data_IF_320789243285
#
_entry.id   IF_320789243285
#
_cell.length_a   1.000
_cell.length_b   1.000
_cell.length_c   1.000
_cell.angle_alpha   90.00
_cell.angle_beta   90.00
_cell.angle_gamma   90.00
#
_symmetry.space_group_name_H-M   'P 1'
#
loop_
_entity.id
_entity.type
_entity.pdbx_description
1 polymer ?
#
# COMPACT_ATOMS: atom_id res chain seq x y z
N UNK A 1 23.63 -28.31 12.40
CA UNK A 1 22.48 -28.00 12.58
C UNK A 1 22.45 -26.30 12.07
N UNK A 2 22.40 -26.20 10.28
CA UNK A 2 22.22 -25.03 9.62
C UNK A 2 21.28 -23.82 10.89
N UNK A 3 21.93 -23.01 11.04
CA UNK A 3 20.87 -21.68 11.31
C UNK A 3 20.40 -21.29 10.10
N UNK A 4 18.86 -21.90 10.47
CA UNK A 4 17.94 -20.99 9.51
C UNK A 4 17.91 -19.27 9.40
N UNK A 5 18.40 -18.94 8.34
CA UNK A 5 18.20 -17.45 8.53
C UNK A 5 16.84 -16.84 8.26
N UNK A 6 16.62 -16.32 9.18
CA UNK A 6 14.61 -15.79 9.50
C UNK A 6 14.52 -14.49 8.06
N UNK A 7 13.92 -15.07 7.25
CA UNK A 7 13.51 -13.95 6.52
C UNK A 7 13.11 -12.40 7.21
N UNK A 8 13.70 -11.37 6.97
CA UNK A 8 13.42 -10.07 7.19
C UNK A 8 13.08 -9.08 6.55
N UNK A 9 12.21 -8.36 6.97
CA UNK A 9 12.11 -7.07 5.51
C UNK A 9 10.39 -6.43 5.96
N UNK A 10 10.83 -5.27 5.15
CA UNK A 10 9.25 -4.58 5.60
C UNK A 10 8.98 -3.52 4.09
N UNK A 11 7.75 -3.05 4.47
CA UNK A 11 7.36 -1.87 3.12
C UNK A 11 8.16 -0.43 3.34
N UNK A 12 9.18 0.06 2.40
CA UNK A 12 9.99 1.15 2.45
C UNK A 12 8.96 2.13 2.05
N UNK A 13 8.42 2.15 0.51
CA UNK A 13 7.54 3.31 -0.30
C UNK A 13 6.15 2.56 -0.24
N UNK A 14 5.09 3.15 -0.24
CA UNK A 14 5.00 3.72 1.07
C UNK A 14 5.44 3.29 2.05
N UNK A 15 5.46 4.04 3.16
CA UNK A 15 6.39 2.89 4.33
C UNK A 15 5.21 2.91 4.92
N UNK A 16 5.33 1.50 5.86
CA UNK A 16 4.69 0.89 6.07
C UNK A 16 4.44 1.31 7.62
N UNK A 17 2.96 0.96 8.48
CA UNK A 17 3.02 1.85 9.85
C UNK A 17 4.03 1.51 10.42
N UNK A 18 5.12 0.64 10.90
CA UNK A 18 6.23 0.36 11.52
C UNK A 18 7.09 0.90 10.92
N UNK A 19 7.50 0.93 9.95
CA UNK A 19 8.91 1.68 9.16
C UNK A 19 7.89 3.48 9.48
N UNK A 20 7.13 3.80 9.32
CA UNK A 20 6.69 5.32 9.69
C UNK A 20 7.17 5.51 10.75
N UNK A 21 7.05 4.69 12.24
CA UNK A 21 7.59 4.87 13.37
C UNK A 21 8.74 5.39 13.61
N UNK A 22 9.55 4.12 12.87
CA UNK A 22 11.17 4.03 12.54
C UNK A 22 11.75 5.68 11.89
N UNK A 23 11.16 6.43 10.95
CA UNK A 23 11.50 7.46 10.44
C UNK A 23 10.81 8.72 11.12
N UNK A 24 10.04 8.34 12.29
CA UNK A 24 9.33 9.50 13.07
C UNK A 24 8.26 10.27 12.78
N UNK A 25 7.59 9.55 11.85
CA UNK A 25 6.15 9.93 11.15
C UNK A 25 4.86 9.51 12.23
N UNK A 26 5.14 8.08 12.83
CA UNK A 26 4.62 7.84 13.93
C UNK A 26 4.84 8.04 15.26
N UNK A 27 4.44 7.90 16.50
CA UNK A 27 5.07 7.60 17.69
C UNK A 27 4.12 6.65 18.33
N UNK A 28 4.90 6.48 19.85
CA UNK A 28 4.39 5.60 20.92
C UNK A 28 3.87 4.20 20.15
N UNK A 29 5.10 3.59 18.98
CA UNK A 29 4.52 2.35 18.55
C UNK A 29 5.04 1.48 19.44
N UNK A 30 6.00 1.67 20.40
CA UNK A 30 6.91 0.33 20.90
C UNK A 30 7.49 -0.24 20.06
N UNK A 31 8.40 -1.65 20.56
CA UNK A 31 9.23 -1.97 20.02
C UNK A 31 9.27 -2.15 18.19
N UNK A 32 8.59 -1.60 17.86
CA UNK A 32 8.04 -1.78 16.23
C UNK A 32 9.02 -1.11 15.82
N UNK A 33 9.11 -0.05 16.21
CA UNK A 33 10.42 1.03 16.16
C UNK A 33 11.41 0.89 15.71
N UNK A 34 11.94 0.09 16.58
CA UNK A 34 13.28 -0.50 16.64
C UNK A 34 13.54 -1.54 15.44
N UNK A 35 12.45 -2.06 15.73
CA UNK A 35 12.32 -3.38 14.32
C UNK A 35 11.47 -3.78 13.60
N UNK A 36 11.71 -2.30 12.27
CA UNK A 36 10.40 -2.76 11.33
C UNK A 36 10.96 -3.97 11.13
N UNK A 37 11.50 -4.06 10.50
CA UNK A 37 12.07 -5.47 9.66
C UNK A 37 11.27 -7.05 10.62
N UNK A 38 10.74 -7.14 11.66
CA UNK A 38 10.23 -8.07 12.15
C UNK A 38 8.83 -8.08 11.90
N UNK A 39 8.43 -7.13 11.78
CA UNK A 39 6.88 -6.57 12.24
C UNK A 39 6.04 -7.17 11.05
N UNK A 40 5.00 -8.50 11.33
CA UNK A 40 4.07 -8.50 10.44
C UNK A 40 4.54 -9.91 10.17
N UNK A 41 5.10 -10.84 10.69
CA UNK A 41 5.88 -11.64 10.70
C UNK A 41 4.41 -12.88 10.81
N UNK A 42 3.85 -13.80 10.30
CA UNK A 42 2.99 -14.33 10.34
C UNK A 42 2.29 -15.27 9.47
N UNK A 43 1.71 -16.29 9.53
CA UNK A 43 1.27 -17.72 8.48
C UNK A 43 0.92 -17.20 7.35
N UNK A 44 1.28 -17.50 6.25
CA UNK A 44 1.06 -17.17 5.17
C UNK A 44 -0.55 -17.79 4.65
N UNK A 45 -0.97 -17.56 3.72
CA UNK A 45 -2.39 -17.43 2.71
C UNK A 45 -3.17 -16.52 3.19
N UNK A 46 -3.08 -15.60 4.05
CA UNK A 46 -4.26 -14.69 3.70
C UNK A 46 -4.82 -14.32 2.46
N UNK A 47 -6.14 -13.88 2.38
CA UNK A 47 -7.20 -13.88 3.71
C UNK A 47 -7.52 -15.07 4.17
N UNK A 48 -7.32 -16.82 3.66
CA UNK A 48 -7.90 -18.01 4.00
C UNK A 48 -7.10 -18.33 5.45
N UNK A 49 -5.87 -17.80 5.35
CA UNK A 49 -5.02 -18.45 6.54
C UNK A 49 -4.36 -16.79 6.93
N UNK A 50 -3.32 -16.57 7.85
CA UNK A 50 -2.90 -15.39 8.05
C UNK A 50 -3.04 -14.92 9.40
N UNK A 51 -2.57 -13.90 9.58
CA UNK A 51 -2.60 -13.61 10.98
C UNK A 51 -4.05 -13.11 11.64
N UNK A 52 -5.02 -13.27 12.98
CA UNK A 52 -6.04 -13.23 13.53
C UNK A 52 -6.43 -11.80 12.79
N UNK A 53 -7.86 -11.52 12.78
CA UNK A 53 -8.65 -10.32 12.62
C UNK A 53 -8.09 -9.68 13.92
N UNK A 54 -8.07 -8.39 13.49
CA UNK A 54 -7.82 -7.48 14.82
C UNK A 54 -6.18 -7.28 15.18
N UNK A 55 -5.33 -8.17 14.65
CA UNK A 55 -3.52 -8.42 14.35
C UNK A 55 -3.16 -8.33 13.45
N UNK A 56 -3.40 -7.89 12.27
CA UNK A 56 -3.25 -8.12 10.79
C UNK A 56 -1.56 -6.97 11.00
N UNK A 57 -1.45 -6.24 11.24
CA UNK A 57 -0.60 -4.79 11.11
C UNK A 57 0.54 -5.78 11.81
N UNK A 58 0.65 -6.30 13.07
CA UNK A 58 1.17 -6.87 13.89
C UNK A 58 1.97 -8.47 13.38
N UNK A 59 0.92 -8.89 12.29
CA UNK A 59 1.12 -10.49 12.19
C UNK A 59 1.03 -11.45 13.15
N UNK A 60 -0.35 -11.19 14.20
CA UNK A 60 -0.30 -11.91 15.45
C UNK A 60 0.99 -11.81 16.12
N UNK A 61 1.90 -10.96 16.07
CA UNK A 61 3.02 -10.71 17.43
C UNK A 61 2.72 -10.31 18.30
N UNK A 62 2.73 -10.46 19.56
CA UNK A 62 2.02 -9.99 20.54
C UNK A 62 3.07 -8.56 21.24
N UNK A 63 4.26 -8.73 20.53
CA UNK A 63 5.35 -7.74 21.09
C UNK A 63 5.18 -6.76 20.37
N UNK A 64 4.47 -7.06 19.32
CA UNK A 64 4.25 -6.18 18.23
C UNK A 64 2.79 -5.36 18.01
N UNK A 65 2.07 -6.05 19.32
CA UNK A 65 0.77 -5.41 19.58
C UNK A 65 -0.29 -3.55 19.28
N UNK A 66 0.99 -2.98 19.49
CA UNK A 66 0.78 -1.91 19.64
C UNK A 66 0.55 -1.12 18.40
N UNK A 67 1.02 -1.89 17.46
CA UNK A 67 0.83 -1.77 15.97
C UNK A 67 -0.30 -1.81 15.24
N UNK A 68 -1.00 -2.52 16.23
CA UNK A 68 -2.71 -2.86 15.88
C UNK A 68 -3.66 -2.06 16.00
N UNK A 69 -3.65 -1.12 17.03
CA UNK A 69 -4.51 -0.53 17.29
C UNK A 69 -5.10 0.35 16.41
N UNK A 70 -5.90 0.83 15.92
CA UNK A 70 -6.75 1.40 14.57
C UNK A 70 -8.08 2.33 15.30
N UNK A 71 -7.73 3.75 14.51
CA UNK A 71 -8.37 4.83 14.79
C UNK A 71 -8.51 5.70 13.48
N UNK A 72 -9.34 6.40 12.72
CA UNK A 72 -9.36 7.42 12.05
C UNK A 72 -8.27 8.31 11.65
N UNK A 73 -7.36 8.62 13.35
CA UNK A 73 -6.31 9.66 12.90
C UNK A 73 -5.20 8.88 13.85
N UNK A 74 -5.03 7.71 14.56
CA UNK A 74 -3.96 7.22 14.99
C UNK A 74 -3.20 7.22 14.36
N UNK A 75 -2.64 7.09 13.12
CA UNK A 75 -1.29 6.50 12.24
C UNK A 75 -1.50 7.89 11.02
N UNK A 76 -0.06 7.82 10.83
CA UNK A 76 0.43 8.81 10.05
C UNK A 76 -0.29 8.30 8.25
N UNK A 77 -0.88 8.95 7.50
CA UNK A 77 -1.28 8.69 6.60
C UNK A 77 -0.14 9.16 5.28
N UNK A 78 -0.01 8.52 3.95
CA UNK A 78 1.47 9.20 3.01
C UNK A 78 -0.69 8.89 2.08
N UNK A 79 -0.22 10.47 1.35
CA UNK A 79 -0.94 11.30 0.13
C UNK A 79 0.26 10.41 -0.51
N UNK A 80 -0.99 10.26 -1.58
CA UNK A 80 -1.14 9.10 -2.89
C UNK A 80 -1.76 10.02 -3.87
N UNK A 81 -0.61 10.74 -4.70
CA UNK A 81 -1.57 11.53 -6.12
C UNK A 81 -1.31 11.18 -7.38
N UNK A 82 -1.55 9.76 -7.37
CA UNK A 82 -1.22 9.44 -8.51
C UNK A 82 -2.02 7.98 -8.39
N UNK A 83 -3.06 7.38 -9.02
CA UNK A 83 -3.43 6.31 -9.20
C UNK A 83 -2.59 4.53 -9.62
N UNK A 84 -1.61 4.93 -10.51
CA UNK A 84 -0.44 4.68 -10.57
C UNK A 84 0.65 5.06 -9.48
N UNK A 85 0.17 3.90 -8.57
CA UNK A 85 1.66 3.69 -7.37
C UNK A 85 2.40 2.46 -7.72
N UNK A 86 3.78 2.85 -7.20
CA UNK A 86 4.84 2.46 -7.02
C UNK A 86 5.03 1.71 -5.46
N UNK A 87 5.28 0.15 -5.37
CA UNK A 87 5.36 -0.34 -3.86
C UNK A 87 6.97 -0.94 -3.66
N UNK A 88 7.76 -0.33 -2.92
CA UNK A 88 8.98 -0.69 -2.64
C UNK A 88 9.20 -1.69 -1.07
N UNK A 89 10.18 -2.65 -1.06
CA UNK A 89 10.40 -3.30 -0.14
C UNK A 89 12.04 -3.18 0.40
N UNK A 90 12.03 -3.42 1.43
CA UNK A 90 13.74 -3.29 2.03
C UNK A 90 13.83 -4.46 2.56
N UNK A 91 15.29 -5.11 2.30
CA UNK A 91 15.03 -6.47 3.17
C UNK A 91 16.14 -6.24 3.86
N UNK A 92 16.08 -6.57 5.14
CA UNK A 92 17.62 -6.81 5.91
C UNK A 92 17.95 -8.25 5.61
N UNK A 93 17.09 -9.30 5.71
CA UNK A 93 17.17 -10.70 5.42
C UNK A 93 16.46 -11.55 4.01
N UNK A 94 16.83 -11.19 3.04
CA UNK A 94 15.96 -11.47 2.00
C UNK A 94 15.82 -13.06 1.66
N UNK A 95 15.10 -13.45 1.66
CA UNK A 95 14.68 -14.71 1.24
C UNK A 95 13.72 -15.10 -0.05
N UNK A 96 13.61 -16.46 -0.37
CA UNK A 96 12.84 -17.13 -1.66
C UNK A 96 11.95 -16.95 -1.19
N UNK A 97 10.96 -16.06 -2.28
CA UNK A 97 9.47 -15.37 -2.46
C UNK A 97 8.88 -15.99 -3.79
N UNK A 98 7.63 -16.44 -3.20
CA UNK A 98 6.59 -17.16 -4.08
C UNK A 98 6.16 -15.99 -4.67
N UNK A 99 5.76 -14.74 -3.89
CA UNK A 99 4.97 -13.16 -4.60
C UNK A 99 4.80 -12.45 -3.64
N UNK A 100 4.37 -11.29 -3.94
CA UNK A 100 3.75 -10.27 -3.11
C UNK A 100 2.74 -9.75 -3.75
N UNK A 101 1.49 -10.14 -2.77
CA UNK A 101 0.12 -9.17 -2.77
C UNK A 101 -0.18 -7.85 -2.41
N UNK A 102 -1.07 -6.91 -3.11
CA UNK A 102 -1.48 -5.88 -2.42
C UNK A 102 -3.09 -5.92 -1.73
N UNK A 103 -3.79 -5.38 -1.14
CA UNK A 103 -4.87 -5.72 -0.36
C UNK A 103 -5.45 -3.90 -0.56
N UNK A 104 -6.77 -3.80 -0.36
CA UNK A 104 -6.79 -2.27 0.01
C UNK A 104 -8.63 -2.93 0.56
N UNK A 105 -8.59 -2.18 1.44
CA UNK A 105 -9.87 -1.68 2.39
C UNK A 105 -11.05 -1.50 1.38
N UNK A 106 -12.14 -2.00 1.53
CA UNK A 106 -13.43 -1.51 0.89
C UNK A 106 -13.66 -0.11 0.88
N UNK A 107 -14.22 0.49 -0.42
CA UNK A 107 -15.08 1.25 -0.37
C UNK A 107 -16.01 1.66 0.88
N UNK A 108 -16.05 2.15 1.80
CA UNK A 108 -17.04 2.83 2.76
C UNK A 108 -16.14 2.02 4.34
N UNK A 109 -15.08 1.36 4.14
CA UNK A 109 -15.00 0.74 5.34
C UNK A 109 -14.80 1.78 6.85
N UNK A 110 -15.22 0.96 8.04
CA UNK A 110 -14.67 2.22 9.18
C UNK A 110 -13.49 2.03 9.52
N UNK A 111 -12.76 3.20 10.03
CA UNK A 111 -11.45 2.98 10.27
C UNK A 111 -11.48 3.00 11.99
N UNK A 112 -12.31 3.47 12.06
CA UNK A 112 -12.43 3.14 13.76
C UNK A 112 -12.44 1.91 14.33
N UNK A 113 -12.96 0.47 13.56
CA UNK A 113 -12.82 -0.37 14.01
C UNK A 113 -11.02 -1.01 13.79
N UNK A 114 -10.96 -2.51 14.72
CA UNK A 114 -9.71 -3.74 14.45
C UNK A 114 -9.75 -3.82 12.94
N UNK A 115 -8.46 -3.55 12.73
CA UNK A 115 -8.57 -4.64 10.64
C UNK A 115 -8.98 -5.57 10.96
N UNK A 116 -9.81 -6.27 10.00
CA UNK A 116 -9.88 -6.91 9.86
C UNK A 116 -10.35 -7.81 8.34
N UNK A 117 -10.07 -9.26 7.94
CA UNK A 117 -10.61 -9.86 6.85
C UNK A 117 -11.85 -8.94 6.00
N UNK A 118 -12.54 -8.45 6.67
CA UNK A 118 -14.27 -7.73 6.53
C UNK A 118 -13.25 -6.43 5.85
N UNK A 119 -12.24 -6.05 6.55
CA UNK A 119 -12.07 -4.36 6.07
C UNK A 119 -11.73 -4.25 4.97
N UNK A 120 -11.39 -5.57 3.92
CA UNK A 120 -10.31 -5.53 2.96
C UNK A 120 -11.18 -6.25 1.68
N UNK A 121 -11.27 -5.67 0.16
CA UNK A 121 -11.25 -6.97 -0.34
C UNK A 121 -11.04 -8.07 -0.31
N UNK A 122 -11.40 -9.19 -0.81
CA UNK A 122 -11.06 -10.80 -0.78
C UNK A 122 -9.71 -10.93 -1.48
N UNK A 123 -9.98 -10.21 -2.73
CA UNK A 123 -8.69 -10.59 -3.57
C UNK A 123 -7.56 -9.48 -3.78
N UNK A 124 -6.76 -9.63 -3.85
CA UNK A 124 -5.80 -8.50 -4.29
C UNK A 124 -5.53 -7.72 -5.32
N UNK A 125 -5.20 -6.47 -5.13
CA UNK A 125 -5.71 -5.23 -6.48
C UNK A 125 -4.50 -5.41 -7.27
N UNK A 126 -3.53 -6.19 -7.05
CA UNK A 126 -2.18 -6.02 -7.62
C UNK A 126 -1.86 -6.88 -7.29
N UNK A 127 -0.72 -7.83 -7.20
CA UNK A 127 0.28 -9.46 -7.33
C UNK A 127 1.49 -9.49 -7.81
N UNK A 128 2.56 -9.86 -7.77
CA UNK A 128 3.59 -9.93 -8.43
C UNK A 128 4.17 -11.47 -7.90
N UNK A 129 4.76 -11.94 -9.14
CA UNK A 129 5.30 -13.27 -8.84
C UNK A 129 6.84 -13.17 -8.40
N UNK A 130 6.98 -13.97 -7.67
CA UNK A 130 8.88 -14.00 -6.94
C UNK A 130 9.40 -15.22 -7.54
N UNK A 131 8.93 -16.24 -8.35
CA UNK A 131 8.93 -16.88 -9.19
C UNK A 131 10.08 -17.91 -8.00
N UNK A 132 9.99 -17.69 -6.79
CA UNK A 132 11.25 -18.71 -5.76
C UNK A 132 12.17 -17.74 -6.19
N UNK A 133 12.83 -17.08 -6.54
CA UNK A 133 14.08 -15.87 -6.06
C UNK A 133 14.24 -15.40 -4.93
N UNK A 134 15.26 -15.04 -5.32
CA UNK A 134 15.43 -13.96 -3.70
C UNK A 134 15.67 -12.20 -3.90
N UNK A 135 14.82 -11.76 -3.37
CA UNK A 135 14.40 -10.15 -3.96
C UNK A 135 15.83 -9.38 -3.36
N UNK A 136 16.11 -8.51 -4.15
CA UNK A 136 16.35 -7.22 -3.75
C UNK A 136 16.08 -5.66 -3.24
N UNK A 137 16.90 -4.88 -2.43
CA UNK A 137 16.04 -3.81 -2.31
C UNK A 137 15.17 -3.04 -3.22
N UNK A 138 14.41 -2.92 -3.31
CA UNK A 138 13.16 -1.92 -4.56
C UNK A 138 13.54 -0.64 -4.25
N UNK A 139 13.32 0.12 -3.42
CA UNK A 139 14.21 1.34 -2.69
C UNK A 139 15.37 1.81 -3.74
N UNK A 140 16.19 1.21 -3.88
CA UNK A 140 17.41 1.20 -4.44
C UNK A 140 17.85 1.31 -5.91
N UNK A 141 16.62 0.38 -6.22
CA UNK A 141 16.77 0.17 -7.83
C UNK A 141 17.38 -0.62 -8.71
N UNK A 142 18.14 -1.18 -7.86
CA UNK A 142 19.30 -2.40 -8.26
C UNK A 142 19.01 -3.36 -8.50
N UNK A 143 18.94 -3.74 -9.65
CA UNK A 143 18.80 -5.13 -10.76
C UNK A 143 18.57 -6.40 -9.76
N UNK A 144 17.55 -7.19 -10.69
CA UNK A 144 16.95 -8.65 -10.11
C UNK A 144 15.63 -8.73 -9.55
N UNK A 145 15.60 -9.99 -9.44
CA UNK A 145 13.83 -10.66 -9.33
C UNK A 145 13.56 -9.68 -8.23
N UNK A 146 12.16 -8.87 -7.81
CA UNK A 146 11.90 -7.92 -7.06
C UNK A 146 12.84 -6.78 -6.78
N UNK A 147 13.49 -6.83 -7.57
CA UNK A 147 15.02 -5.20 -7.27
C UNK A 147 13.95 -4.27 -7.79
N UNK A 148 12.84 -4.10 -8.51
CA UNK A 148 12.27 -2.77 -9.01
C UNK A 148 10.79 -2.81 -8.10
N UNK A 149 10.95 -1.72 -8.22
CA UNK A 149 9.57 -1.38 -7.69
C UNK A 149 8.54 -2.21 -7.93
N UNK A 150 7.42 -2.32 -7.43
CA UNK A 150 6.02 -2.95 -7.48
C UNK A 150 5.02 -2.07 -8.23
N UNK A 151 4.93 -1.83 -9.71
CA UNK A 151 3.83 -0.58 -10.46
C UNK A 151 2.44 -1.49 -9.94
N UNK A 152 1.68 -0.51 -8.96
CA UNK A 152 0.16 -1.83 -9.13
C UNK A 152 -0.70 -0.33 -9.44
N UNK A 153 -1.70 -0.21 -9.84
CA UNK A 153 -3.05 1.04 -9.98
C UNK A 153 -4.16 0.72 -8.73
N UNK A 154 -4.26 1.77 -8.28
CA UNK A 154 -5.63 2.12 -7.00
C UNK A 154 -6.59 1.83 -7.98
N UNK A 155 -7.69 0.76 -6.95
CA UNK A 155 -8.76 0.77 -7.70
C UNK A 155 -9.68 2.29 -7.99
N UNK A 156 -10.39 2.25 -9.01
CA UNK A 156 -10.66 4.18 -9.92
C UNK A 156 -11.72 4.58 -8.55
N UNK A 157 -12.48 3.46 -7.29
CA UNK A 157 -13.62 3.68 -6.55
C UNK A 157 -12.99 4.23 -5.12
N UNK A 158 -11.95 4.14 -5.53
CA UNK A 158 -10.93 4.18 -3.64
C UNK A 158 -10.35 5.77 -3.65
N UNK A 159 -11.42 6.82 -2.36
CA UNK A 159 -10.68 7.95 -2.57
C UNK A 159 -10.49 7.91 -0.63
N UNK A 160 -9.41 8.93 -0.22
CA UNK A 160 -9.20 9.49 1.05
C UNK A 160 -8.37 8.70 1.16
N UNK A 161 -8.82 7.88 3.29
CA UNK A 161 -8.18 7.16 3.96
C UNK A 161 -8.45 5.86 3.26
N UNK A 162 -7.29 5.01 3.01
CA UNK A 162 -7.70 4.07 2.89
C UNK A 162 -6.67 3.03 3.81
N UNK A 163 -6.37 1.44 3.99
CA UNK A 163 -5.38 0.58 4.01
C UNK A 163 -4.99 -0.23 3.17
N UNK A 164 -3.59 0.18 3.12
CA UNK A 164 -3.05 -1.19 1.85
C UNK A 164 -2.39 -2.32 2.48
N UNK A 165 -2.58 -3.22 2.58
CA UNK A 165 -2.23 -4.64 3.28
C UNK A 165 -1.05 -5.35 1.76
N UNK A 166 0.42 -5.05 2.13
CA UNK A 166 1.22 -5.68 1.91
C UNK A 166 1.57 -6.74 2.30
N UNK A 167 1.34 -8.22 1.63
CA UNK A 167 1.41 -9.30 1.75
C UNK A 167 3.24 -10.08 1.06
N UNK A 168 4.27 -10.12 1.45
CA UNK A 168 4.97 -10.94 1.03
C UNK A 168 5.36 -12.03 1.62
N UNK A 169 5.34 -13.12 0.55
CA UNK A 169 5.08 -14.59 1.04
C UNK A 169 6.71 -15.29 0.76
N UNK A 170 6.99 -15.98 1.42
CA UNK A 170 8.13 -16.69 1.29
C UNK A 170 8.07 -18.16 0.57
N UNK A 171 8.74 -18.14 -0.08
CA UNK A 171 8.54 -19.29 -0.92
C UNK A 171 8.86 -21.04 0.15
N UNK A 172 9.84 -21.07 0.99
CA UNK A 172 10.39 -22.05 1.50
C UNK A 172 10.11 -22.66 3.03
N UNK A 173 9.30 -21.45 3.52
CA UNK A 173 8.60 -21.51 4.71
C UNK A 173 7.52 -21.20 4.74
N UNK A 174 6.66 -21.15 6.09
CA UNK A 174 5.03 -21.32 6.35
C UNK A 174 4.65 -20.08 6.61
N UNK A 175 5.80 -18.89 6.74
CA UNK A 175 5.42 -17.60 6.66
C UNK A 175 5.15 -16.78 5.54
N UNK A 176 4.63 -15.41 5.63
CA UNK A 176 4.66 -14.49 4.81
C UNK A 176 4.99 -13.20 6.39
N UNK A 177 5.49 -12.22 5.14
CA UNK A 177 5.25 -10.96 6.01
C UNK A 177 4.21 -10.26 5.73
N UNK A 178 3.24 -9.49 6.59
CA UNK A 178 2.07 -8.86 6.30
C UNK A 178 2.75 -7.10 7.02
N UNK A 179 2.59 -6.16 5.72
CA UNK A 179 2.69 -4.69 6.37
C UNK A 179 1.32 -3.50 6.10
N UNK A 180 0.88 -3.30 7.35
CA UNK A 180 -0.24 -2.09 6.59
C UNK A 180 0.88 -1.04 6.55
N UNK A 181 0.09 -0.24 5.27
CA UNK A 181 0.49 1.33 4.72
C UNK A 181 -1.03 2.03 4.83
N UNK A 182 -0.65 2.71 5.64
CA UNK A 182 -1.92 3.93 5.70
C UNK A 182 -1.45 5.15 4.92
N UNK A 183 -2.82 5.62 3.81
CA UNK A 183 -2.68 5.98 2.86
C UNK A 183 -4.16 7.03 2.93
N UNK A 184 -3.67 8.38 2.12
CA UNK A 184 -4.50 9.07 1.88
C UNK A 184 -4.53 9.54 0.03
N UNK A 185 -5.73 8.89 -0.63
CA UNK A 185 -5.96 8.82 -2.01
C UNK A 185 -6.53 10.20 -2.24
N UNK A 186 -5.46 10.85 -2.88
CA UNK A 186 -5.50 11.83 -3.53
C UNK A 186 -6.04 12.29 -4.55
N UNK A 187 -5.64 11.45 -5.66
CA UNK A 187 -5.27 10.95 -7.05
C UNK A 187 -7.11 11.31 -7.39
N UNK A 188 -7.46 11.85 -8.77
CA UNK A 188 -9.11 11.79 -9.21
C UNK A 188 -9.24 10.63 -9.31
N UNK A 189 -10.40 10.66 -9.52
CA UNK A 189 -11.14 9.13 -10.17
C UNK A 189 -11.30 9.52 -11.91
N UNK A 190 -10.84 8.33 -12.40
CA UNK A 190 -11.17 8.49 -13.60
C UNK A 190 -12.16 9.13 -14.25
N UNK A 191 -12.74 9.74 -15.08
CA UNK A 191 -13.79 10.44 -15.79
C UNK A 191 -14.30 8.92 -16.72
N UNK A 192 -15.40 8.67 -16.38
CA UNK A 192 -16.16 7.63 -17.08
C UNK A 192 -16.74 8.02 -18.63
N UNK A 193 -16.64 9.63 -18.82
CA UNK A 193 -16.80 10.05 -20.33
C UNK A 193 -15.35 10.33 -20.60
N UNK A 194 -14.29 10.14 -20.28
CA UNK A 194 -13.17 9.90 -21.07
C UNK A 194 -12.77 11.47 -21.54
N UNK A 195 -12.97 12.18 -20.30
CA UNK A 195 -12.75 13.53 -20.25
C UNK A 195 -11.71 13.88 -18.98
N UNK A 196 -10.70 14.42 -19.92
CA UNK A 196 -9.39 14.73 -19.17
C UNK A 196 -9.22 15.78 -18.13
N UNK A 197 -9.29 15.88 -16.85
CA UNK A 197 -9.22 16.92 -15.93
C UNK A 197 -7.64 17.82 -16.21
N UNK A 198 -8.23 19.26 -16.86
CA UNK A 198 -7.58 20.60 -17.26
C UNK A 198 -7.24 21.42 -16.34
N UNK A 199 -7.63 21.10 -14.70
CA UNK A 199 -7.83 22.40 -13.81
C UNK A 199 -8.85 23.45 -14.16
N UNK A 200 -8.05 24.59 -13.77
CA UNK A 200 -8.57 25.64 -13.68
C UNK A 200 -7.99 26.57 -15.56
N UNK A 201 -8.89 26.51 -16.02
CA UNK A 201 -8.52 27.68 -17.58
C UNK A 201 -9.22 28.59 -17.19
N UNK A 202 -7.74 29.45 -17.41
CA UNK A 202 -7.58 31.16 -17.38
C UNK A 202 -8.51 31.52 -18.88
N UNK A 203 -9.56 32.90 -18.48
CA UNK A 203 -9.90 33.28 -19.43
C UNK A 203 -9.71 33.64 -21.22
N UNK A 204 -8.41 34.10 -20.82
CA UNK A 204 -7.65 34.05 -22.50
C UNK A 204 -6.60 32.58 -22.93
N UNK A 205 -7.17 31.35 -22.16
CA UNK A 205 -7.08 30.32 -22.78
C UNK A 205 -7.55 29.39 -24.05
N UNK A 206 -6.72 29.49 -25.41
CA UNK A 206 -7.81 28.37 -26.15
C UNK A 206 -6.96 26.85 -26.93
N UNK A 207 -7.71 26.53 -27.13
CA UNK A 207 -6.80 25.36 -27.96
C UNK A 207 -6.51 25.90 -29.40
N UNK A 208 -5.55 25.72 -29.80
CA UNK A 208 -4.81 25.61 -31.38
C UNK A 208 -5.70 25.42 -32.47
N UNK A 209 -5.59 25.66 -33.19
CA UNK A 209 -5.96 25.09 -34.44
C UNK A 209 -5.78 23.68 -34.75
N UNK A 210 -6.77 22.45 -35.32
CA UNK A 210 -6.31 21.21 -35.19
C UNK A 210 -6.55 20.38 -33.82
N UNK A 211 -5.98 21.20 -32.38
CA UNK A 211 -6.51 20.30 -31.11
C UNK A 211 -7.65 19.73 -31.09
N UNK A 212 -7.77 18.68 -30.83
CA UNK A 212 -9.00 18.04 -30.52
C UNK A 212 -8.40 18.03 -29.06
N UNK A 213 -9.26 18.04 -27.71
CA UNK A 213 -9.33 17.36 -26.39
C UNK A 213 -10.65 17.44 -25.84
N UNK A 214 -11.11 16.30 -25.50
CA UNK A 214 -12.03 16.32 -24.40
C UNK A 214 -12.18 16.85 -22.95
N UNK A 215 -12.32 17.92 -22.49
CA UNK A 215 -12.35 18.23 -21.08
C UNK A 215 -13.30 18.84 -20.67
N UNK A 216 -13.22 18.80 -19.55
CA UNK A 216 -14.43 19.26 -18.19
C UNK A 216 -13.70 20.06 -17.24
N UNK A 217 -14.39 21.72 -17.54
CA UNK A 217 -13.94 22.00 -16.18
C UNK A 217 -14.73 22.52 -15.16
N UNK A 218 -14.13 22.14 -14.24
CA UNK A 218 -15.47 22.43 -12.26
C UNK A 218 -15.18 23.96 -12.37
N UNK A 219 -16.01 24.26 -11.85
CA UNK A 219 -16.88 26.05 -11.36
C UNK A 219 -16.94 25.53 -10.09
N UNK A 220 -16.58 26.26 -9.11
CA UNK A 220 -17.13 25.89 -7.39
C UNK A 220 -18.01 25.93 -7.22
N UNK A 221 -19.35 25.90 -7.86
CA UNK A 221 -20.70 25.51 -7.90
C UNK A 221 -20.82 23.49 -7.91
N UNK A 222 -20.02 23.20 -8.42
CA UNK A 222 -19.77 21.72 -9.22
C UNK A 222 -20.77 21.84 -10.49
N UNK A 223 -21.02 22.85 -11.14
CA UNK A 223 -21.54 22.86 -12.20
C UNK A 223 -20.03 22.55 -13.36
N UNK A 224 -19.90 21.95 -14.56
CA UNK A 224 -19.19 21.50 -15.50
C UNK A 224 -19.25 22.44 -16.83
N UNK A 225 -18.70 22.53 -17.54
CA UNK A 225 -19.03 23.20 -19.00
C UNK A 225 -17.68 22.22 -19.72
N UNK A 226 -18.45 22.31 -20.94
CA UNK A 226 -17.76 20.94 -21.75
C UNK A 226 -16.83 22.12 -23.26
N UNK A 227 -15.77 21.79 -23.14
CA UNK A 227 -15.07 22.79 -24.51
C UNK A 227 -14.81 21.71 -26.17
#
# INVERSE_FOLDING_TARGET
>A
ASQQVAANGYMSEPPSRSYACRINLNTGCGPATDEPQSVGEGAKGFPVLGPPDGQLASGGLTQFGTIDAQSATRWHQSDVTDRNIKFAWQYTAAHKTTKWEYFITKAGWNPNLPLSRESFDAAPFCAVDGAGGVPVDGAEGTGGPGAQKHDCVIPSDRTGHHIILGAWTIDNTGAAFYNVVDVNILAAAPDPDGYANVGTLTANQSLLPGDSVKARAFTGSAESAEY
#
